data_IF_719783052633
#
_entry.id   IF_719783052633
#
_cell.length_a   1.000
_cell.length_b   1.000
_cell.length_c   1.000
_cell.angle_alpha   90.00
_cell.angle_beta   90.00
_cell.angle_gamma   90.00
#
_symmetry.space_group_name_H-M   'P 1'
#
loop_
_entity.id
_entity.type
_entity.pdbx_description
1 polymer ?
#
# COMPACT_ATOMS: atom_id res chain seq x y z
N UNK A 1 -11.58 -18.17 9.04
CA UNK A 1 -10.90 -16.48 9.68
C UNK A 1 -10.00 -16.07 9.59
N UNK A 2 -10.01 -14.98 9.05
CA UNK A 2 -8.25 -14.62 8.93
C UNK A 2 -7.98 -13.69 10.11
N UNK A 3 -6.84 -14.60 10.58
CA UNK A 3 -6.13 -13.62 11.41
C UNK A 3 -5.72 -12.28 11.79
N UNK A 4 -6.69 -11.60 11.89
CA UNK A 4 -6.05 -9.73 12.12
C UNK A 4 -4.79 -9.42 12.20
N UNK A 5 -4.99 -9.08 11.46
CA UNK A 5 -3.63 -8.11 11.53
C UNK A 5 -3.47 -6.97 12.53
N UNK A 6 -2.97 -6.93 13.46
CA UNK A 6 -2.89 -6.01 14.51
C UNK A 6 -2.33 -4.80 14.10
N UNK A 7 -3.03 -3.46 14.50
CA UNK A 7 -1.67 -2.08 14.11
C UNK A 7 -0.77 -1.76 14.96
N UNK A 8 -0.34 -2.64 15.59
CA UNK A 8 0.98 -2.79 15.97
C UNK A 8 2.16 -3.79 15.49
N UNK A 9 1.17 -4.60 14.16
CA UNK A 9 2.21 -5.57 13.49
C UNK A 9 2.21 -4.22 12.33
N UNK A 10 1.90 -3.28 12.07
CA UNK A 10 2.02 -2.39 10.70
C UNK A 10 3.50 -1.28 11.40
N UNK A 11 3.35 -1.18 12.89
CA UNK A 11 4.52 -0.47 13.23
C UNK A 11 5.60 -0.96 13.59
N UNK A 12 5.57 -2.20 13.45
CA UNK A 12 6.76 -3.35 13.80
C UNK A 12 7.19 -3.18 12.39
N UNK A 13 6.37 -3.35 11.29
CA UNK A 13 7.11 -3.65 9.76
C UNK A 13 7.61 -1.98 9.68
N UNK A 14 6.95 -1.10 9.47
CA UNK A 14 7.44 0.12 9.24
C UNK A 14 9.09 0.34 10.21
N UNK A 15 9.15 -0.12 11.45
CA UNK A 15 10.15 -0.37 12.39
C UNK A 15 11.01 -1.00 11.38
N UNK A 16 10.79 -2.27 10.71
CA UNK A 16 12.19 -3.41 10.25
C UNK A 16 12.56 -2.81 9.07
N UNK A 17 11.88 -2.12 8.39
CA UNK A 17 12.39 -1.49 7.04
C UNK A 17 13.17 0.07 7.32
N UNK A 18 12.92 0.66 9.14
CA UNK A 18 13.95 1.98 9.60
C UNK A 18 15.14 1.01 9.76
N UNK A 19 15.46 -0.03 10.27
CA UNK A 19 16.30 -1.05 10.93
C UNK A 19 17.41 -1.53 9.59
N UNK A 20 16.56 -1.85 8.38
CA UNK A 20 17.73 -2.15 7.47
C UNK A 20 18.23 -1.19 7.34
N UNK A 21 18.33 0.01 7.66
CA UNK A 21 19.57 1.20 7.29
C UNK A 21 20.07 2.11 8.56
N UNK A 22 19.61 1.24 9.49
CA UNK A 22 20.82 1.67 11.33
C UNK A 22 19.92 2.19 11.84
N UNK A 23 18.40 2.79 11.71
CA UNK A 23 17.77 3.51 12.11
C UNK A 23 16.62 2.78 12.84
N UNK A 24 16.09 3.00 13.95
CA UNK A 24 14.75 2.80 14.89
C UNK A 24 13.51 3.59 14.69
N UNK A 25 14.32 4.98 14.27
CA UNK A 25 12.78 6.09 14.22
C UNK A 25 12.89 6.80 12.37
N UNK A 26 11.73 6.77 12.03
CA UNK A 26 11.58 7.71 10.80
C UNK A 26 12.46 8.84 10.52
N UNK A 27 12.06 9.81 11.82
CA UNK A 27 12.30 11.10 11.98
C UNK A 27 14.20 11.17 11.74
N UNK A 28 15.38 9.88 12.68
CA UNK A 28 16.38 9.84 11.78
C UNK A 28 16.89 9.65 10.26
N UNK A 29 15.53 8.80 9.83
CA UNK A 29 15.97 8.45 8.53
C UNK A 29 15.84 9.78 7.53
N UNK A 30 14.69 10.14 8.00
CA UNK A 30 14.13 11.82 7.43
C UNK A 30 15.39 13.12 7.62
N UNK A 31 16.22 13.14 8.98
CA UNK A 31 17.12 13.41 8.88
C UNK A 31 17.92 13.60 8.10
N UNK A 32 18.62 12.49 7.49
CA UNK A 32 19.64 12.09 6.24
C UNK A 32 18.95 12.86 5.07
N UNK A 33 17.62 12.46 4.73
CA UNK A 33 16.93 13.08 3.25
C UNK A 33 16.57 14.12 2.74
N UNK A 34 16.05 14.65 4.01
CA UNK A 34 15.26 15.31 3.99
C UNK A 34 16.09 17.21 3.04
N UNK A 35 17.12 17.09 2.93
CA UNK A 35 17.97 18.13 2.64
C UNK A 35 18.70 17.78 1.25
N UNK A 36 18.32 16.59 0.76
CA UNK A 36 18.80 16.18 -0.53
C UNK A 36 18.46 16.52 -1.67
N UNK A 37 18.36 16.65 -2.49
CA UNK A 37 17.80 17.34 -3.85
C UNK A 37 17.14 16.12 -4.32
N UNK A 38 15.84 16.81 -4.69
CA UNK A 38 14.70 15.85 -5.55
C UNK A 38 15.17 15.33 -6.89
N UNK A 39 15.06 14.21 -7.34
CA UNK A 39 15.25 13.82 -9.00
C UNK A 39 16.80 13.38 -8.77
N UNK A 40 17.47 13.28 -9.91
CA UNK A 40 18.54 12.24 -10.52
C UNK A 40 19.97 12.70 -11.08
N UNK A 41 20.75 12.30 -11.27
CA UNK A 41 22.12 13.01 -11.47
C UNK A 41 22.01 12.52 -13.04
N UNK A 42 23.34 12.45 -13.73
CA UNK A 42 23.42 12.40 -15.46
C UNK A 42 23.44 11.12 -15.21
N UNK A 43 23.63 10.66 -14.33
CA UNK A 43 23.80 8.80 -14.54
C UNK A 43 22.12 8.13 -14.16
N UNK A 44 21.59 8.84 -13.78
CA UNK A 44 20.15 8.37 -13.64
C UNK A 44 19.59 7.74 -12.26
N UNK A 45 20.83 8.37 -11.54
CA UNK A 45 20.40 7.63 -9.89
C UNK A 45 20.23 8.83 -9.20
N UNK A 46 18.90 8.18 -8.78
CA UNK A 46 18.20 9.44 -7.30
C UNK A 46 19.26 9.85 -6.31
N UNK A 47 19.13 11.24 -6.45
CA UNK A 47 20.01 11.52 -5.23
C UNK A 47 19.64 10.89 -4.19
N UNK A 48 19.10 10.23 -3.45
CA UNK A 48 18.26 9.75 -2.34
C UNK A 48 19.37 8.22 -2.19
N UNK A 49 19.07 7.95 -3.43
CA UNK A 49 20.08 6.65 -3.45
C UNK A 49 21.05 6.52 -3.00
N UNK A 50 22.00 7.40 -3.24
CA UNK A 50 23.47 7.18 -2.95
C UNK A 50 23.39 7.70 -0.96
N UNK A 51 22.92 8.22 -0.59
CA UNK A 51 22.46 8.43 0.69
C UNK A 51 22.36 7.05 1.71
N UNK A 52 21.11 6.63 0.75
CA UNK A 52 20.84 5.12 0.97
C UNK A 52 21.97 4.13 0.95
N UNK A 53 22.72 3.89 -0.25
CA UNK A 53 24.09 3.40 -0.17
C UNK A 53 24.88 3.44 0.88
N UNK A 54 25.19 4.51 1.42
CA UNK A 54 26.70 5.11 2.30
C UNK A 54 25.91 4.36 3.83
N UNK A 55 24.29 4.69 3.92
CA UNK A 55 24.14 3.71 5.29
C UNK A 55 24.11 2.38 5.08
N UNK A 56 23.71 1.65 3.68
CA UNK A 56 23.58 0.33 3.49
C UNK A 56 24.60 -0.48 2.63
N UNK A 57 26.14 -0.01 3.02
CA UNK A 57 27.04 -0.47 1.60
C UNK A 57 26.69 -1.71 0.95
N UNK A 58 26.20 -2.97 2.14
CA UNK A 58 26.25 -4.28 1.43
C UNK A 58 25.05 -4.66 1.04
N UNK A 59 24.32 -3.61 0.31
CA UNK A 59 22.79 -3.60 -0.27
C UNK A 59 23.03 -2.53 -1.59
N UNK A 60 24.37 -2.35 -2.05
CA UNK A 60 24.03 -1.16 -3.22
C UNK A 60 23.67 -1.56 -4.65
N UNK A 61 23.99 -2.76 -4.67
CA UNK A 61 23.40 -3.47 -6.10
C UNK A 61 21.98 -4.04 -6.24
N UNK A 62 21.50 -4.18 -5.36
CA UNK A 62 19.81 -4.42 -4.89
C UNK A 62 19.34 -2.89 -5.05
N UNK A 63 20.02 -1.80 -4.31
CA UNK A 63 19.67 -0.88 -4.07
C UNK A 63 19.42 0.25 -4.94
N UNK A 64 20.42 -0.01 -6.02
CA UNK A 64 20.75 0.55 -7.80
C UNK A 64 19.40 -0.24 -8.55
N UNK A 65 19.11 -1.45 -8.04
CA UNK A 65 18.15 -1.84 -9.00
C UNK A 65 16.44 -1.36 -8.51
N UNK A 66 16.68 -1.56 -7.05
CA UNK A 66 15.18 -0.62 -6.60
C UNK A 66 15.03 1.03 -7.35
N UNK A 67 15.86 1.43 -7.32
CA UNK A 67 16.04 2.97 -7.85
C UNK A 67 15.37 3.12 -8.74
N UNK A 68 16.56 2.46 -10.05
CA UNK A 68 16.46 2.19 -11.62
C UNK A 68 14.99 1.58 -11.98
N UNK A 69 14.04 1.06 -11.06
CA UNK A 69 12.55 0.50 -11.17
C UNK A 69 11.48 1.97 -10.79
N UNK A 70 11.73 2.95 -10.02
CA UNK A 70 11.38 3.72 -9.31
C UNK A 70 11.36 5.03 -10.05
N UNK A 71 12.63 5.09 -10.87
CA UNK A 71 12.72 6.11 -11.32
C UNK A 71 11.98 5.83 -13.04
N UNK A 72 11.32 4.49 -13.30
CA UNK A 72 10.73 4.32 -14.78
C UNK A 72 9.49 4.21 -14.25
N UNK A 73 8.96 4.13 -13.01
CA UNK A 73 7.18 4.70 -12.59
C UNK A 73 7.04 6.16 -12.36
N UNK A 74 8.26 6.72 -11.89
CA UNK A 74 8.67 8.39 -11.96
C UNK A 74 8.48 8.79 -13.04
N UNK A 75 9.14 8.59 -14.39
CA UNK A 75 9.45 8.85 -15.88
C UNK A 75 7.85 8.13 -16.43
N UNK A 76 7.33 7.22 -16.00
CA UNK A 76 5.82 7.03 -16.84
C UNK A 76 5.06 8.21 -16.38
N UNK A 77 4.84 8.49 -15.15
CA UNK A 77 4.08 9.57 -13.99
C UNK A 77 4.45 11.20 -14.99
N UNK A 78 5.57 11.17 -15.49
CA UNK A 78 5.75 12.56 -15.96
C UNK A 78 5.10 12.75 -17.49
N UNK A 79 5.41 11.80 -18.25
CA UNK A 79 5.21 11.03 -19.61
C UNK A 79 3.31 11.30 -19.56
N UNK A 80 2.59 10.11 -18.48
CA UNK A 80 1.72 10.19 -19.08
C UNK A 80 0.56 11.40 -18.92
N UNK A 81 1.19 12.15 -17.60
CA UNK A 81 0.49 13.43 -16.83
C UNK A 81 1.07 14.85 -17.79
N UNK A 82 1.64 14.63 -18.78
CA UNK A 82 2.64 15.95 -19.01
C UNK A 82 3.08 16.68 -18.29
N UNK A 83 4.23 16.29 -17.13
CA UNK A 83 4.54 16.88 -15.61
C UNK A 83 5.88 16.43 -16.22
N UNK A 84 7.05 17.35 -16.93
CA UNK A 84 8.47 16.44 -17.31
C UNK A 84 9.21 16.73 -16.15
N UNK A 85 8.64 18.34 -14.73
CA UNK A 85 9.63 18.22 -13.51
C UNK A 85 9.18 17.78 -12.36
N UNK A 86 8.31 16.94 -12.80
CA UNK A 86 8.14 15.93 -11.58
C UNK A 86 8.91 15.28 -10.65
N UNK A 87 8.77 15.53 -9.36
CA UNK A 87 9.95 14.12 -8.54
C UNK A 87 9.51 13.77 -7.30
N UNK A 88 9.89 12.83 -7.23
CA UNK A 88 9.10 12.25 -5.69
C UNK A 88 10.01 13.26 -4.63
N UNK A 89 8.97 13.42 -3.87
CA UNK A 89 9.93 13.65 -2.35
C UNK A 89 9.90 12.56 -1.51
N UNK A 90 11.45 12.67 -0.80
CA UNK A 90 12.10 11.50 -0.44
C UNK A 90 11.10 11.00 0.52
N UNK A 91 10.31 11.23 1.24
CA UNK A 91 8.86 10.20 2.02
C UNK A 91 8.27 9.51 1.34
N UNK A 92 7.91 10.39 -0.08
CA UNK A 92 6.88 9.04 -1.25
C UNK A 92 7.96 8.11 -1.72
N UNK A 93 9.91 8.72 -2.39
CA UNK A 93 10.48 8.00 -2.50
C UNK A 93 10.64 6.53 -1.26
N UNK A 94 10.77 7.01 0.08
CA UNK A 94 10.75 6.05 0.96
C UNK A 94 10.19 5.01 0.81
N UNK A 95 8.66 5.44 1.09
CA UNK A 95 7.55 4.60 0.83
C UNK A 95 7.18 4.09 -0.27
N UNK A 96 7.85 4.16 -1.73
CA UNK A 96 7.83 3.62 -3.33
C UNK A 96 8.84 2.17 -2.77
N UNK A 97 10.31 2.78 -2.07
CA UNK A 97 11.20 1.97 -1.74
C UNK A 97 10.82 0.74 -1.12
N UNK A 98 10.45 1.17 -0.02
CA UNK A 98 10.21 0.19 1.28
C UNK A 98 9.10 -1.23 0.36
N UNK A 99 8.18 -0.99 -0.78
CA UNK A 99 7.28 -1.30 -1.24
C UNK A 99 8.12 -2.20 -2.25
N UNK A 100 9.32 -1.84 -2.74
CA UNK A 100 9.83 -2.88 -3.76
C UNK A 100 10.40 -3.49 -3.10
N UNK A 101 11.47 -3.21 -1.86
CA UNK A 101 11.75 -4.20 -1.11
C UNK A 101 11.04 -5.35 -0.72
N UNK A 102 9.95 -5.14 -0.12
CA UNK A 102 8.64 -5.97 0.47
C UNK A 102 8.14 -6.78 -0.66
N UNK A 103 8.30 -6.11 -1.71
CA UNK A 103 7.41 -6.93 -2.66
C UNK A 103 8.44 -8.03 -3.21
N UNK A 104 9.85 -7.95 -3.51
CA UNK A 104 10.50 -8.71 -3.67
C UNK A 104 10.62 -9.76 -2.81
N UNK A 105 11.06 -9.54 -1.44
CA UNK A 105 10.97 -10.53 -0.57
C UNK A 105 9.52 -11.43 -0.69
N UNK A 106 8.63 -10.41 -0.96
CA UNK A 106 7.29 -11.36 -1.02
C UNK A 106 7.45 -12.64 -1.66
N UNK A 107 7.85 -11.84 -3.13
CA UNK A 107 7.35 -13.15 -4.18
C UNK A 107 8.46 -13.74 -4.51
N UNK A 108 9.63 -13.51 -4.11
CA UNK A 108 11.09 -14.22 -4.44
C UNK A 108 11.51 -14.85 -3.36
N UNK A 109 11.51 -14.15 -2.08
CA UNK A 109 12.00 -15.42 -0.64
C UNK A 109 10.62 -14.77 0.37
N UNK A 110 9.49 -15.97 0.15
CA UNK A 110 8.40 -15.58 1.08
C UNK A 110 8.90 -15.75 2.10
N UNK A 111 8.89 -16.89 2.64
CA UNK A 111 9.70 -17.88 3.67
C UNK A 111 10.91 -17.26 4.82
N UNK A 112 12.45 -16.91 3.72
CA UNK A 112 12.85 -16.17 4.12
C UNK A 112 12.29 -14.87 5.19
N UNK A 113 11.56 -13.83 4.31
CA UNK A 113 11.60 -12.92 4.71
C UNK A 113 10.24 -12.78 5.98
N UNK A 114 9.22 -13.81 5.95
CA UNK A 114 8.58 -14.39 6.80
C UNK A 114 9.64 -14.77 8.54
N UNK A 115 10.42 -15.74 8.52
CA UNK A 115 11.36 -15.37 9.27
C UNK A 115 12.41 -14.97 9.93
N UNK A 116 13.08 -13.87 8.68
CA UNK A 116 13.55 -12.21 9.24
C UNK A 116 12.31 -11.32 9.83
N UNK A 117 11.48 -11.00 9.59
CA UNK A 117 10.48 -10.49 10.53
C UNK A 117 10.16 -11.08 11.28
N UNK A 118 9.90 -12.41 11.76
CA UNK A 118 9.52 -13.03 13.23
C UNK A 118 10.69 -12.86 13.81
N UNK A 119 11.97 -12.58 13.33
CA UNK A 119 13.29 -12.59 14.29
C UNK A 119 13.37 -11.42 14.70
N UNK A 120 13.57 -10.36 13.95
CA UNK A 120 13.25 -8.97 13.99
C UNK A 120 12.15 -8.87 15.65
N UNK A 121 10.82 -9.10 15.18
CA UNK A 121 9.65 -9.46 16.08
C UNK A 121 10.03 -9.72 17.42
N UNK A 122 10.97 -10.59 17.68
CA UNK A 122 11.43 -10.98 19.06
C UNK A 122 12.06 -10.34 20.05
N UNK A 123 13.17 -9.56 19.37
CA UNK A 123 13.80 -8.86 19.58
C UNK A 123 13.07 -7.23 19.80
N UNK A 124 12.28 -7.08 19.14
CA UNK A 124 11.40 -5.79 19.25
C UNK A 124 9.99 -5.82 19.98
N UNK A 125 9.36 -6.95 20.51
CA UNK A 125 9.13 -7.36 21.81
C UNK A 125 9.57 -7.43 23.30
N UNK A 126 10.50 -7.97 22.91
CA UNK A 126 11.89 -7.82 24.28
C UNK A 126 11.95 -7.02 24.33
N UNK A 127 12.53 -6.16 23.59
CA UNK A 127 12.74 -4.85 23.86
C UNK A 127 11.65 -3.34 24.62
N UNK A 128 10.68 -3.65 24.20
CA UNK A 128 9.45 -2.91 24.28
C UNK A 128 8.66 -3.77 24.96
N UNK A 129 8.31 -4.75 26.02
CA UNK A 129 8.17 -5.74 26.69
C UNK A 129 6.33 -6.31 25.78
N UNK A 130 6.32 -5.82 24.68
CA UNK A 130 5.00 -6.44 24.32
C UNK A 130 5.05 -8.18 23.33
N UNK A 131 3.74 -8.36 23.64
CA UNK A 131 3.14 -9.62 23.09
C UNK A 131 2.28 -9.85 21.75
N UNK A 132 3.22 -9.07 20.57
CA UNK A 132 2.98 -9.10 19.30
C UNK A 132 2.82 -10.48 18.62
N UNK A 133 1.90 -11.14 17.92
CA UNK A 133 1.90 -12.24 17.71
C UNK A 133 3.16 -12.55 16.08
N UNK A 134 3.54 -13.43 16.03
CA UNK A 134 4.58 -13.63 14.88
C UNK A 134 3.70 -13.93 13.59
N UNK A 135 4.59 -13.22 12.89
CA UNK A 135 4.33 -12.45 11.25
C UNK A 135 3.86 -13.97 10.47
N UNK A 136 2.63 -14.36 9.61
CA UNK A 136 2.18 -15.45 8.76
C UNK A 136 1.84 -14.77 7.29
N UNK A 137 2.22 -15.78 6.43
CA UNK A 137 2.21 -15.47 5.27
C UNK A 137 0.71 -14.39 5.42
N UNK A 138 0.06 -14.83 5.65
CA UNK A 138 -1.25 -13.86 5.53
C UNK A 138 -1.30 -12.62 5.65
N UNK A 139 -0.37 -12.05 7.23
CA UNK A 139 0.05 -10.75 7.09
C UNK A 139 0.42 -9.98 6.21
N UNK A 140 1.10 -11.20 5.85
CA UNK A 140 1.60 -10.34 4.38
C UNK A 140 0.88 -9.98 3.40
N UNK A 141 -0.28 -10.35 3.10
CA UNK A 141 -1.02 -9.78 1.77
C UNK A 141 -1.68 -8.35 1.68
N UNK A 142 -1.03 -7.80 2.68
CA UNK A 142 -1.74 -6.48 3.31
C UNK A 142 -0.54 -5.60 3.51
N UNK A 143 -0.60 -4.28 3.15
CA UNK A 143 0.20 -3.18 3.12
C UNK A 143 -0.67 -1.93 3.32
N UNK A 144 -0.18 -1.32 4.52
CA UNK A 144 -1.13 -0.05 4.84
C UNK A 144 -0.21 1.24 4.73
N UNK A 145 -0.45 2.19 4.24
CA UNK A 145 0.10 3.46 3.98
C UNK A 145 -0.34 4.35 4.97
N UNK A 146 0.08 4.96 6.23
CA UNK A 146 -0.20 5.65 6.83
C UNK A 146 0.23 7.19 6.58
N UNK A 147 -0.01 7.94 5.78
CA UNK A 147 0.62 9.02 5.65
C UNK A 147 -0.74 10.43 5.49
N UNK A 148 0.10 11.68 5.67
CA UNK A 148 -0.97 12.72 5.89
C UNK A 148 -1.82 13.12 4.94
N UNK A 149 -2.82 13.98 4.76
CA UNK A 149 -3.71 14.05 3.11
C UNK A 149 -2.67 15.06 2.53
N UNK A 150 -2.96 15.17 1.60
CA UNK A 150 -1.87 15.78 0.66
C UNK A 150 -0.39 15.76 0.54
N UNK A 151 0.04 14.48 1.35
CA UNK A 151 1.50 13.41 1.03
C UNK A 151 1.35 13.45 -0.53
N UNK A 152 0.64 13.00 -1.46
CA UNK A 152 0.20 12.06 -2.44
C UNK A 152 0.26 10.45 -2.65
N UNK A 153 -0.14 9.87 -1.87
CA UNK A 153 -0.99 8.83 -1.67
C UNK A 153 -1.65 7.87 -3.43
N UNK A 154 -2.34 9.16 -3.91
CA UNK A 154 -3.08 8.60 -4.78
C UNK A 154 -1.58 8.15 -5.53
N UNK A 155 -0.76 9.00 -6.05
CA UNK A 155 0.31 9.21 -7.21
C UNK A 155 1.03 7.57 -6.52
N UNK A 156 1.37 7.89 -5.14
CA UNK A 156 1.82 6.64 -4.68
C UNK A 156 1.36 5.30 -4.69
N UNK A 157 -0.25 5.10 -4.73
CA UNK A 157 -0.97 3.93 -5.16
C UNK A 157 -0.94 3.45 -6.80
N UNK A 158 -0.81 5.08 -7.94
CA UNK A 158 -0.20 4.48 -8.92
C UNK A 158 0.93 3.47 -9.25
N UNK A 159 1.60 3.97 -8.58
CA UNK A 159 2.91 3.31 -8.31
C UNK A 159 2.95 1.83 -7.88
N UNK A 160 2.34 1.94 -7.20
CA UNK A 160 2.22 0.52 -6.29
C UNK A 160 1.39 -0.75 -7.29
N UNK A 161 0.05 -0.09 -8.11
CA UNK A 161 -0.10 -0.48 -9.35
C UNK A 161 0.86 -1.27 -10.15
N UNK A 162 1.93 -0.42 -10.46
CA UNK A 162 2.78 -1.00 -11.24
C UNK A 162 3.96 -2.06 -10.48
N UNK A 163 4.34 -1.71 -9.64
CA UNK A 163 5.42 -2.71 -8.58
C UNK A 163 4.94 -3.61 -8.34
N UNK A 164 3.46 -3.69 -7.93
CA UNK A 164 2.78 -5.13 -7.97
C UNK A 164 2.56 -6.10 -8.82
N UNK A 165 2.41 -5.50 -9.98
CA UNK A 165 1.97 -6.36 -11.73
C UNK A 165 3.39 -6.54 -11.85
N UNK A 166 4.72 -5.75 -11.57
CA UNK A 166 6.28 -6.05 -11.96
C UNK A 166 6.22 -7.56 -11.39
N UNK A 167 5.71 -7.61 -9.91
CA UNK A 167 6.21 -8.97 -9.02
C UNK A 167 5.35 -10.09 -9.22
N UNK A 168 3.89 -9.88 -9.18
CA UNK A 168 2.96 -10.90 -9.33
C UNK A 168 3.00 -11.27 -10.76
N UNK A 169 3.77 -12.53 -10.87
CA UNK A 169 3.90 -13.95 -11.79
C UNK A 169 2.21 -14.49 -12.36
N UNK A 170 1.66 -14.49 -11.84
CA UNK A 170 0.34 -14.62 -12.10
C UNK A 170 -1.08 -13.25 -12.22
N UNK A 171 -1.75 -13.54 -13.26
CA UNK A 171 -2.45 -12.96 -13.74
C UNK A 171 -4.12 -12.48 -11.96
N UNK A 172 -4.05 -10.97 -11.87
CA UNK A 172 -5.51 -11.11 -10.99
C UNK A 172 -6.74 -11.05 -11.77
N UNK A 173 -7.65 -11.63 -10.84
CA UNK A 173 -9.10 -12.03 -11.52
C UNK A 173 -9.65 -10.63 -11.43
N UNK A 174 -9.45 -10.04 -10.60
CA UNK A 174 -9.90 -8.54 -10.35
C UNK A 174 -9.06 -7.57 -10.21
N UNK A 175 -9.49 -6.45 -10.73
CA UNK A 175 -8.07 -5.32 -9.91
C UNK A 175 -9.29 -4.58 -9.26
N UNK A 176 -9.49 -3.95 -8.03
CA UNK A 176 -10.87 -3.08 -7.46
C UNK A 176 -10.08 -1.66 -6.16
N UNK A 177 -10.66 -0.67 -7.05
CA UNK A 177 -10.46 0.57 -6.21
C UNK A 177 -11.67 0.88 -5.35
N UNK A 178 -11.89 0.63 -3.95
CA UNK A 178 -12.92 1.20 -2.91
C UNK A 178 -12.88 2.04 -2.07
N UNK A 179 -13.52 3.04 -2.69
CA UNK A 179 -13.51 4.39 -2.26
C UNK A 179 -14.62 4.95 -1.30
N UNK A 180 -14.43 5.77 -0.59
CA UNK A 180 -15.37 5.87 0.32
C UNK A 180 -17.02 6.54 -0.47
N UNK A 181 -16.57 7.15 -1.40
CA UNK A 181 -18.21 7.91 -1.74
C UNK A 181 -18.03 8.13 -3.32
N UNK A 182 -19.05 8.49 -4.41
CA UNK A 182 -19.00 8.26 -5.79
C UNK A 182 -18.20 9.40 -5.97
N UNK A 183 -17.88 10.65 -5.43
CA UNK A 183 -17.14 11.91 -5.63
C UNK A 183 -15.93 11.50 -5.69
N UNK A 184 -15.58 10.61 -4.78
CA UNK A 184 -13.88 10.12 -4.78
C UNK A 184 -13.83 9.44 -5.76
N UNK A 185 -14.61 8.60 -6.39
CA UNK A 185 -14.97 7.26 -7.35
C UNK A 185 -14.05 8.19 -8.41
N UNK A 186 -14.92 9.10 -9.14
CA UNK A 186 -15.00 9.94 -10.04
C UNK A 186 -13.47 10.64 -10.20
N UNK A 187 -12.96 11.30 -8.92
CA UNK A 187 -11.94 12.12 -8.95
C UNK A 187 -10.64 10.55 -9.40
N UNK A 188 -10.85 9.83 -8.89
CA UNK A 188 -9.69 8.52 -8.92
C UNK A 188 -9.75 8.08 -10.07
N UNK A 189 -10.59 7.79 -10.68
CA UNK A 189 -10.92 7.89 -12.07
C UNK A 189 -10.27 8.80 -13.29
N UNK A 190 -10.50 9.91 -13.00
CA UNK A 190 -9.92 10.97 -13.83
C UNK A 190 -8.43 11.32 -13.26
N UNK A 191 -7.67 10.84 -12.24
CA UNK A 191 -6.22 10.64 -11.82
C UNK A 191 -5.83 9.45 -12.23
N UNK A 192 -6.36 8.14 -12.48
CA UNK A 192 -6.01 7.06 -13.11
C UNK A 192 -5.77 7.20 -14.20
N UNK A 193 -6.95 7.91 -15.14
CA UNK A 193 -6.65 8.08 -16.70
C UNK A 193 -5.28 9.05 -16.80
N UNK A 194 -5.17 10.27 -16.54
CA UNK A 194 -4.01 11.01 -16.04
C UNK A 194 -2.55 10.49 -16.41
N UNK A 195 -2.96 9.42 -15.36
CA UNK A 195 -1.34 8.13 -14.72
C UNK A 195 -1.18 7.18 -15.93
N UNK A 196 -2.23 7.50 -16.93
CA UNK A 196 -2.52 6.03 -17.99
C UNK A 196 -2.65 4.82 -18.03
N UNK A 197 -3.28 4.69 -16.19
CA UNK A 197 -3.81 3.10 -15.85
C UNK A 197 -5.17 3.07 -16.66
N UNK A 198 -5.24 1.67 -17.07
CA UNK A 198 -6.60 1.86 -17.61
C UNK A 198 -7.51 1.33 -16.32
N UNK A 199 -8.79 1.58 -16.31
CA UNK A 199 -9.81 1.88 -15.20
C UNK A 199 -11.13 2.19 -16.01
N UNK A 200 -12.37 1.14 -15.01
CA UNK A 200 -13.35 1.92 -15.32
C UNK A 200 -14.05 2.45 -13.70
N UNK A 201 -15.62 3.32 -13.94
CA UNK A 201 -16.20 3.00 -12.75
C UNK A 201 -17.69 2.16 -13.22
N UNK A 202 -17.80 1.61 -11.57
CA UNK A 202 -18.54 1.07 -11.23
C UNK A 202 -20.22 1.86 -11.90
N UNK A 203 -20.56 1.68 -13.18
CA UNK A 203 -21.96 2.26 -13.50
C UNK A 203 -23.15 1.67 -12.91
N UNK A 204 -23.27 1.06 -11.71
CA UNK A 204 -24.81 0.24 -11.38
C UNK A 204 -25.37 -1.20 -11.76
N UNK A 205 -24.87 -1.08 -13.03
CA UNK A 205 -24.93 -2.53 -13.90
C UNK A 205 -23.99 -3.85 -13.66
N UNK A 206 -24.25 -4.63 -12.70
CA UNK A 206 -23.76 -6.03 -12.56
C UNK A 206 -22.98 -7.13 -13.41
N UNK A 207 -23.76 -6.88 -14.54
CA UNK A 207 -22.69 -7.27 -16.06
C UNK A 207 -22.12 -6.75 -16.59
N UNK A 208 -22.06 -5.21 -16.17
CA UNK A 208 -20.58 -4.36 -16.66
C UNK A 208 -19.30 -4.74 -15.71
N UNK A 209 -19.33 -5.79 -14.73
CA UNK A 209 -18.76 -5.57 -13.55
C UNK A 209 -16.99 -6.37 -13.83
N UNK A 210 -17.17 -7.18 -14.82
CA UNK A 210 -16.07 -8.14 -15.39
C UNK A 210 -15.03 -6.94 -16.47
N UNK A 211 -13.87 -6.74 -16.06
CA UNK A 211 -12.92 -5.72 -16.31
C UNK A 211 -11.73 -6.53 -17.00
N UNK A 212 -11.21 -5.54 -17.88
CA UNK A 212 -10.31 -6.22 -19.33
C UNK A 212 -8.96 -6.30 -18.28
N UNK A 213 -8.71 -7.32 -18.49
CA UNK A 213 -6.71 -7.48 -17.67
C UNK A 213 -6.43 -6.53 -17.50
N UNK A 214 -5.75 -6.30 -16.13
CA UNK A 214 -5.00 -4.99 -15.34
C UNK A 214 -5.59 -3.77 -15.66
N UNK A 215 -7.35 -3.51 -15.48
CA UNK A 215 -8.11 -2.36 -15.76
C UNK A 215 -8.95 -2.49 -14.48
N UNK A 216 -8.87 -1.52 -13.64
CA UNK A 216 -8.92 -1.46 -12.21
C UNK A 216 -10.61 -0.67 -12.32
N UNK A 217 -11.61 -1.77 -11.38
CA UNK A 217 -13.11 -1.52 -11.11
C UNK A 217 -12.78 -0.12 -10.16
N UNK A 218 -13.21 1.17 -10.24
CA UNK A 218 -13.47 1.73 -9.19
C UNK A 218 -14.85 1.70 -8.78
N UNK A 219 -14.68 1.41 -7.36
CA UNK A 219 -16.07 1.61 -6.95
C UNK A 219 -16.55 1.94 -5.28
N UNK A 220 -17.79 2.66 -5.12
CA UNK A 220 -17.84 2.94 -3.82
C UNK A 220 -18.06 1.96 -2.75
N UNK A 221 -17.80 2.19 -1.52
CA UNK A 221 -17.82 0.92 -0.15
C UNK A 221 -19.58 1.11 -0.44
N UNK A 222 -20.35 2.10 -0.48
CA UNK A 222 -21.84 1.97 -0.15
C UNK A 222 -22.75 1.00 -1.11
N UNK A 223 -21.73 0.49 -2.44
CA UNK A 223 -22.18 0.02 -3.17
C UNK A 223 -22.04 -1.65 -3.09
N UNK A 224 -21.15 -2.02 -2.33
CA UNK A 224 -20.52 -3.29 -1.22
C UNK A 224 -21.70 -3.83 -0.48
N UNK A 225 -22.31 -5.16 -0.69
CA UNK A 225 -23.56 -5.61 0.15
C UNK A 225 -22.65 -7.14 0.64
N UNK A 226 -23.08 -7.89 1.71
CA UNK A 226 -23.16 -9.06 2.07
C UNK A 226 -23.65 -10.07 1.21
N UNK A 227 -24.98 -9.53 1.02
CA UNK A 227 -26.56 -10.05 0.60
C UNK A 227 -27.06 -9.06 0.08
N UNK A 228 -27.20 -9.02 -1.49
CA UNK A 228 -27.72 -8.49 -2.07
C UNK A 228 -29.25 -8.63 -1.59
N UNK A 229 -30.08 -7.62 -1.45
CA UNK A 229 -31.61 -7.85 -1.09
C UNK A 229 -32.62 -6.74 -1.96
N UNK A 230 -32.71 -7.52 -3.28
CA UNK A 230 -33.91 -6.35 -4.14
C UNK A 230 -33.40 -5.96 -5.24
N UNK A 231 -33.63 -5.13 -5.94
CA UNK A 231 -33.45 -4.19 -7.06
C UNK A 231 -32.71 -3.24 -7.15
N UNK A 232 -31.77 -2.51 -7.13
CA UNK A 232 -30.78 -1.87 -6.81
C UNK A 232 -28.93 -1.66 -7.38
N UNK A 233 -28.63 -0.62 -7.58
CA UNK A 233 -27.09 -0.81 -7.84
C UNK A 233 -26.00 -1.11 -6.98
N UNK A 234 -26.71 -2.07 -5.94
CA UNK A 234 -25.67 -2.89 -5.18
C UNK A 234 -25.25 -3.89 -5.46
N UNK A 235 -23.92 -4.27 -5.10
CA UNK A 235 -22.74 -5.74 -5.73
C UNK A 235 -22.65 -6.68 -4.52
N UNK A 236 -22.91 -7.96 -4.25
CA UNK A 236 -22.25 -8.47 -3.64
C UNK A 236 -21.37 -8.77 -3.52
N UNK A 237 -20.45 -8.90 -2.45
CA UNK A 237 -18.97 -9.24 -2.68
C UNK A 237 -18.60 -10.52 -3.29
N UNK A 238 -19.67 -11.34 -3.35
CA UNK A 238 -19.26 -12.98 -4.01
C UNK A 238 -18.95 -12.83 -5.43
N UNK A 239 -19.65 -11.73 -6.12
CA UNK A 239 -19.03 -11.21 -7.47
C UNK A 239 -18.08 -11.15 -7.50
N UNK A 240 -16.82 -10.82 -6.41
CA UNK A 240 -15.21 -10.48 -6.83
C UNK A 240 -15.10 -12.01 -6.00
N UNK A 241 -15.68 -12.93 -6.31
CA UNK A 241 -14.66 -14.41 -5.80
C UNK A 241 -13.57 -14.56 -6.63
N UNK A 242 -12.05 -14.67 -6.30
CA UNK A 242 -11.03 -14.79 -7.20
C UNK A 242 -9.84 -14.47 -6.76
N UNK A 243 -8.90 -14.42 -7.54
CA UNK A 243 -7.66 -13.62 -6.22
C UNK A 243 -7.76 -12.43 -6.85
N UNK A 244 -8.06 -11.49 -5.66
CA UNK A 244 -8.17 -10.33 -6.08
C UNK A 244 -7.37 -9.37 -5.71
N UNK A 245 -6.49 -8.07 -6.64
CA UNK A 245 -5.87 -6.98 -6.21
C UNK A 245 -6.94 -6.08 -5.82
N UNK A 246 -6.65 -5.58 -4.61
CA UNK A 246 -7.95 -4.40 -3.70
C UNK A 246 -6.84 -2.81 -3.37
N UNK A 247 -7.44 -2.21 -3.51
CA UNK A 247 -6.65 -0.18 -2.93
C UNK A 247 -8.06 -0.56 -2.25
N UNK A 248 -7.53 0.55 -1.08
CA UNK A 248 -8.35 0.63 -0.21
C UNK A 248 -8.13 2.60 0.06
N UNK A 249 -8.92 2.99 -0.38
CA UNK A 249 -8.73 4.76 -0.44
C UNK A 249 -9.77 4.96 0.85
N UNK A 250 -9.01 6.20 1.99
CA UNK A 250 -9.29 6.49 3.14
C UNK A 250 -10.33 5.06 3.58
N UNK A 251 -9.11 4.07 4.20
CA UNK A 251 -9.81 2.94 5.02
C UNK A 251 -10.23 2.86 6.43
N UNK A 252 -10.02 3.71 7.12
CA UNK A 252 -10.52 4.31 8.27
C UNK A 252 -11.75 5.44 8.84
N UNK A 253 -12.81 5.36 7.18
CA UNK A 253 -13.78 7.19 7.54
C UNK A 253 -14.62 5.80 7.89
N UNK A 254 -15.54 6.02 8.95
CA UNK A 254 -16.88 5.80 9.69
C UNK A 254 -17.10 5.94 10.80
N UNK A 255 -18.55 5.71 10.74
CA UNK A 255 -18.64 5.46 12.66
C UNK A 255 -18.22 4.25 13.14
N UNK A 256 -17.53 3.66 14.26
CA UNK A 256 -17.51 2.68 14.69
C UNK A 256 -17.76 1.03 14.13
N UNK A 257 -19.23 1.13 14.28
CA UNK A 257 -20.04 0.33 13.41
C UNK A 257 -19.91 -0.13 11.60
N UNK A 258 -20.02 0.82 11.26
CA UNK A 258 -20.05 1.02 10.01
C UNK A 258 -18.58 0.30 9.11
N UNK A 259 -17.77 1.08 10.01
CA UNK A 259 -15.82 0.89 9.73
C UNK A 259 -16.07 -0.66 10.05
N UNK A 260 -16.69 -1.39 10.74
CA UNK A 260 -16.55 -2.76 11.54
C UNK A 260 -16.91 -3.49 10.04
N UNK A 261 -18.49 -3.39 9.61
CA UNK A 261 -18.71 -3.57 8.21
C UNK A 261 -17.87 -3.77 7.11
N UNK A 262 -17.52 -2.11 6.67
CA UNK A 262 -16.73 -2.28 5.64
C UNK A 262 -15.47 -2.69 5.97
N UNK A 263 -14.63 -2.78 6.79
CA UNK A 263 -13.48 -4.13 7.22
C UNK A 263 -13.88 -5.08 6.69
N UNK A 264 -15.11 -5.91 7.17
CA UNK A 264 -15.33 -7.20 6.68
C UNK A 264 -15.51 -7.11 5.42
N UNK A 265 -16.32 -6.47 4.60
CA UNK A 265 -16.20 -6.48 2.98
C UNK A 265 -15.24 -6.44 2.26
N UNK A 266 -14.18 -5.35 2.56
CA UNK A 266 -12.76 -5.22 2.16
C UNK A 266 -12.19 -6.67 2.30
N UNK A 267 -12.22 -7.08 3.90
CA UNK A 267 -11.23 -8.28 3.85
C UNK A 267 -11.97 -9.24 2.73
N UNK A 268 -13.11 -9.59 3.36
CA UNK A 268 -13.83 -10.45 2.09
C UNK A 268 -13.39 -10.80 0.78
N UNK A 269 -13.13 -9.65 -0.09
CA UNK A 269 -13.03 -9.09 -1.45
C UNK A 269 -11.54 -9.84 -1.85
N UNK A 270 -10.65 -8.95 -0.64
CA UNK A 270 -9.16 -9.35 -0.86
C UNK A 270 -8.73 -10.76 -0.03
N UNK A 271 -9.29 -11.53 0.33
CA UNK A 271 -9.25 -12.80 1.04
C UNK A 271 -8.38 -13.94 0.10
N UNK A 272 -8.07 -13.61 -0.74
CA UNK A 272 -7.38 -14.56 -1.66
C UNK A 272 -6.58 -13.95 -2.38
N UNK A 273 -6.18 -12.72 -2.21
CA UNK A 273 -5.28 -11.98 -2.79
C UNK A 273 -4.29 -10.81 -2.23
N UNK A 274 -4.48 -9.95 -2.43
CA UNK A 274 -3.67 -8.71 -1.93
C UNK A 274 -4.19 -7.27 -1.72
N UNK A 275 -3.62 -6.88 -0.90
CA UNK A 275 -4.51 -5.61 -0.04
C UNK A 275 -3.31 -4.23 -0.29
N UNK A 276 -3.72 -2.98 -0.52
CA UNK A 276 -3.20 -1.61 -0.09
C UNK A 276 -4.00 -1.38 0.27
N UNK A 277 -4.07 -0.27 1.25
CA UNK A 277 -4.63 0.67 2.34
C UNK A 277 -3.86 1.90 2.42
N UNK A 278 -4.51 2.85 2.15
CA UNK A 278 -4.57 4.02 2.23
C UNK A 278 -5.38 4.86 3.29
N UNK A 279 -4.97 5.64 4.52
CA UNK A 279 -5.18 6.37 5.06
C UNK A 279 -4.02 7.70 5.87
N UNK A 280 -4.82 8.80 6.43
CA UNK A 280 -4.44 9.89 6.94
C UNK A 280 -4.57 9.71 8.72
N UNK A 281 -5.62 8.82 8.88
CA UNK A 281 -6.19 9.01 10.08
C UNK A 281 -5.99 7.95 10.95
N UNK A 282 -5.09 6.75 10.74
CA UNK A 282 -4.81 5.53 11.68
C UNK A 282 -4.49 6.33 12.90
N UNK A 283 -3.46 6.93 13.22
CA UNK A 283 -3.32 7.54 14.55
C UNK A 283 -5.02 8.36 15.24
N UNK A 284 -5.53 7.97 14.79
CA UNK A 284 -6.97 9.00 15.38
C UNK A 284 -7.80 8.11 15.86
N UNK A 285 -7.56 6.59 15.46
CA UNK A 285 -8.04 5.60 16.40
C UNK A 285 -7.26 5.10 17.56
N UNK A 286 -5.77 5.09 17.40
CA UNK A 286 -5.12 4.96 18.83
C UNK A 286 -5.95 5.56 19.86
N UNK A 287 -5.56 7.38 19.74
CA UNK A 287 -6.16 8.39 20.35
C UNK A 287 -7.22 7.72 21.12
N UNK A 288 -8.64 7.02 20.46
CA UNK A 288 -9.47 6.52 21.23
C UNK A 288 -10.12 5.41 21.83
N UNK A 289 -8.96 4.81 21.99
CA UNK A 289 -8.62 3.46 22.25
C UNK A 289 -7.74 3.40 23.35
N UNK A 290 -7.99 4.26 24.80
CA UNK A 290 -7.18 4.70 26.21
C UNK A 290 -7.17 3.25 26.84
N UNK A 291 -7.20 2.84 26.48
CA UNK A 291 -7.22 1.33 27.54
C UNK A 291 -6.13 0.10 27.00
N UNK A 292 -5.03 1.07 26.29
CA UNK A 292 -4.05 0.18 25.64
C UNK A 292 -2.57 1.58 25.80
N UNK A 293 -2.91 2.34 26.37
CA UNK A 293 -1.59 3.24 26.86
C UNK A 293 -1.03 3.31 28.24
N UNK A 294 -1.69 2.22 29.00
CA UNK A 294 -1.30 2.46 30.46
C UNK A 294 -0.09 1.71 30.74
N UNK A 295 1.20 1.74 30.67
CA UNK A 295 2.48 1.47 30.87
C UNK A 295 3.81 1.67 30.64
#
# INVERSE_FOLDING_TARGET
MLKNMTLEKYLVLNRYFLNLFGFNEFDELREKLKDSQEGYDSTGRSYFIDVLISLKPEWEAELLRYDEAIREYVEKLRQNRKQPNFNLKYFQYLAVLFTEIFLDKYYNDKDGFIAELNEFLKEFNNENKTENSLFTEEDLKKVAFWMATGSGKTLIMHINYWQILKYSKNNWDNIILITPNEGLSKQHYEELKLSGIPCKLYDGNIDNLKTKNEEILIIDIYKLTEEKKGEGVSVDVSFFDGKNLVFIDEGHKGQRTEEQKWKKLREEIGKNGFIFEYSATFGQVIGKNRDLLEE
#
